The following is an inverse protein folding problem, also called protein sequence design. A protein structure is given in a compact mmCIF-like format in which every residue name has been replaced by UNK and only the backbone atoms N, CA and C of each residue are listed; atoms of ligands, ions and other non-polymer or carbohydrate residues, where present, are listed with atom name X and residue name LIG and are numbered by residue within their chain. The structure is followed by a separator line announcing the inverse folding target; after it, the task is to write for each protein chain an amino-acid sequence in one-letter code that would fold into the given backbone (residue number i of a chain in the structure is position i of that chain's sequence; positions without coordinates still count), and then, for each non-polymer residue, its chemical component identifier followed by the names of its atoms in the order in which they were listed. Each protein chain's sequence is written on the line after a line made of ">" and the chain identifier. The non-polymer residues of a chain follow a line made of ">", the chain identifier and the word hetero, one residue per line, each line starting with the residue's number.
data_IF_514573636689
#
_entry.id   IF_514573636689
#
_cell.length_a   1.000
_cell.length_b   1.000
_cell.length_c   1.000
_cell.angle_alpha   90.00
_cell.angle_beta   90.00
_cell.angle_gamma   90.00
#
_symmetry.space_group_name_H-M   'P 1'
#
loop_
_entity.id
_entity.type
_entity.pdbx_description
1 polymer ?
#
# COMPACT_ATOMS: atom_id res chain seq x y z
N UNK A 1 -7.11 -5.02 -13.01
CA UNK A 1 -6.82 -5.26 -11.38
C UNK A 1 -6.43 -3.62 -11.20
N UNK A 2 -6.93 -3.31 -10.04
CA UNK A 2 -6.40 -1.99 -9.12
C UNK A 2 -6.52 -0.25 -10.18
N UNK A 3 -7.34 0.10 -9.97
CA UNK A 3 -7.37 1.88 -10.36
C UNK A 3 -7.23 2.57 -8.93
N UNK A 4 -6.15 2.10 -8.21
CA UNK A 4 -6.08 2.09 -6.74
C UNK A 4 -5.35 3.59 -6.57
N UNK A 5 -4.42 4.14 -7.21
CA UNK A 5 -3.35 4.98 -6.59
C UNK A 5 -3.64 6.03 -8.09
N UNK A 6 -4.28 5.67 -9.25
CA UNK A 6 -4.20 6.99 -10.48
C UNK A 6 -4.85 7.80 -10.48
N UNK A 7 -6.00 7.53 -9.48
CA UNK A 7 -7.25 8.95 -10.05
C UNK A 7 -6.81 10.01 -9.54
N UNK A 8 -6.10 10.07 -8.99
CA UNK A 8 -5.42 11.64 -8.63
C UNK A 8 -4.62 12.08 -9.07
N UNK A 9 -4.03 12.42 -10.29
CA UNK A 9 -3.57 12.72 -11.65
C UNK A 9 -4.66 13.37 -11.94
N UNK A 10 -5.87 13.22 -12.47
CA UNK A 10 -6.66 13.84 -13.23
C UNK A 10 -7.01 15.21 -13.54
N UNK A 11 -6.47 16.07 -12.08
CA UNK A 11 -6.86 17.29 -12.35
C UNK A 11 -5.62 18.60 -12.56
N UNK A 12 -4.68 18.13 -13.07
CA UNK A 12 -2.81 18.35 -13.40
C UNK A 12 -3.05 18.25 -15.22
N UNK A 13 -3.98 18.07 -16.17
CA UNK A 13 -3.59 17.93 -17.39
C UNK A 13 -5.10 18.18 -18.12
N UNK A 14 -5.61 19.36 -17.94
CA UNK A 14 -6.91 19.85 -18.64
C UNK A 14 -6.65 21.41 -18.85
N UNK A 15 -5.43 21.55 -19.93
CA UNK A 15 -5.33 22.71 -20.31
C UNK A 15 -4.80 22.76 -22.01
N UNK A 16 -4.97 22.11 -22.94
CA UNK A 16 -4.32 21.95 -23.78
C UNK A 16 -5.84 21.01 -25.12
N UNK A 17 -6.72 22.39 -25.70
CA UNK A 17 -6.80 21.74 -26.97
C UNK A 17 -6.28 21.92 -27.95
N UNK A 18 -5.65 21.20 -29.02
CA UNK A 18 -5.39 21.72 -30.25
C UNK A 18 -5.42 20.89 -31.02
N UNK A 19 -6.30 21.77 -32.53
CA UNK A 19 -6.64 21.49 -33.72
C UNK A 19 -6.02 20.89 -34.62
N UNK A 20 -6.38 20.18 -36.04
CA UNK A 20 -5.27 19.47 -36.58
C UNK A 20 -4.64 20.09 -37.34
N UNK A 21 -3.36 19.83 -37.93
CA UNK A 21 -2.66 20.37 -39.08
C UNK A 21 -0.93 20.28 -38.54
N UNK A 22 -0.29 19.38 -39.29
CA UNK A 22 1.02 19.53 -39.55
C UNK A 22 2.25 19.02 -38.36
N UNK A 23 2.53 17.65 -39.12
CA UNK A 23 3.78 16.72 -38.85
C UNK A 23 5.25 18.11 -38.82
N UNK A 24 5.76 17.89 -37.10
CA UNK A 24 7.06 18.27 -37.19
C UNK A 24 7.62 17.60 -35.98
N UNK A 25 8.22 16.58 -36.29
CA UNK A 25 8.82 15.78 -34.85
C UNK A 25 9.98 16.99 -34.08
N UNK A 26 9.57 17.78 -33.09
CA UNK A 26 10.43 17.98 -32.09
C UNK A 26 10.17 17.34 -30.79
N UNK A 27 11.87 16.74 -30.61
CA UNK A 27 11.96 16.20 -29.36
C UNK A 27 11.63 17.04 -27.71
N UNK A 28 10.69 16.83 -27.61
CA UNK A 28 10.20 17.33 -26.30
C UNK A 28 11.06 17.05 -25.27
N UNK A 29 11.64 18.19 -24.71
CA UNK A 29 12.24 17.93 -23.86
C UNK A 29 11.04 18.44 -22.69
N UNK A 30 11.05 17.42 -21.54
CA UNK A 30 10.21 17.24 -20.54
C UNK A 30 10.78 18.26 -19.71
N UNK A 31 10.23 19.67 -19.35
CA UNK A 31 10.69 20.85 -18.37
C UNK A 31 10.64 20.36 -17.02
N UNK A 32 11.15 20.33 -16.16
CA UNK A 32 11.26 20.29 -14.74
C UNK A 32 9.91 21.22 -14.49
N UNK A 33 9.33 20.56 -13.23
CA UNK A 33 7.91 21.28 -12.38
C UNK A 33 9.23 22.81 -12.30
N UNK A 34 8.36 23.89 -11.74
CA UNK A 34 8.84 24.77 -11.30
C UNK A 34 9.12 24.79 -9.43
N UNK A 35 10.45 25.16 -9.35
CA UNK A 35 10.98 25.17 -7.48
C UNK A 35 9.67 25.20 -6.68
N UNK A 36 9.10 24.89 -6.02
CA UNK A 36 8.41 25.04 -4.89
C UNK A 36 9.41 26.01 -3.67
N UNK A 37 9.53 27.11 -3.04
CA UNK A 37 10.30 27.76 -2.16
C UNK A 37 9.50 26.65 -1.23
N UNK A 38 10.74 26.56 -0.06
CA UNK A 38 10.98 25.53 0.74
C UNK A 38 10.16 25.96 2.13
N UNK A 39 9.31 24.98 2.40
CA UNK A 39 8.73 25.12 3.94
C UNK A 39 9.69 25.69 4.97
N UNK A 40 9.38 26.06 5.66
CA UNK A 40 10.37 26.40 6.85
C UNK A 40 10.84 25.09 7.86
N UNK A 41 11.64 24.79 7.77
CA UNK A 41 12.08 23.35 9.07
C UNK A 41 11.91 23.79 10.52
N UNK A 42 10.50 23.17 10.80
CA UNK A 42 10.73 22.70 12.20
C UNK A 42 9.80 21.10 12.02
N UNK A 43 9.80 20.31 12.67
CA UNK A 43 9.86 20.59 14.09
C UNK A 43 10.85 19.02 14.91
N UNK A 44 11.15 19.24 15.89
CA UNK A 44 11.81 17.72 16.69
C UNK A 44 11.24 16.77 16.19
N UNK A 45 11.39 15.63 15.76
CA UNK A 45 10.76 14.31 15.54
C UNK A 45 10.46 13.66 16.66
N UNK A 46 9.32 14.14 17.50
CA UNK A 46 9.02 13.29 18.71
C UNK A 46 8.46 11.83 17.97
N UNK A 47 8.90 10.68 18.48
CA UNK A 47 7.93 9.12 18.03
C UNK A 47 6.76 9.70 18.41
N UNK A 48 5.47 9.44 17.65
CA UNK A 48 4.75 9.87 16.98
C UNK A 48 3.79 8.79 18.96
N UNK A 49 3.25 9.19 19.81
CA UNK A 49 2.46 8.21 20.81
C UNK A 49 1.92 7.13 20.15
N UNK A 50 1.66 5.79 20.74
CA UNK A 50 1.36 4.57 20.21
C UNK A 50 -0.32 4.80 19.79
N UNK A 51 -1.00 4.30 18.58
CA UNK A 51 -2.12 4.55 18.87
C UNK A 51 -2.63 3.23 19.16
N UNK A 52 -4.06 3.07 18.84
CA UNK A 52 -5.14 1.39 18.98
C UNK A 52 -4.43 0.63 18.62
N UNK A 53 -3.68 0.52 17.57
CA UNK A 53 -3.58 -0.70 16.77
C UNK A 53 -1.88 -0.92 16.93
N UNK A 54 -1.43 0.08 17.51
CA UNK A 54 -0.02 -0.26 17.38
C UNK A 54 0.58 -1.30 18.68
N UNK A 55 0.23 -1.21 19.77
CA UNK A 55 0.45 -2.33 20.61
C UNK A 55 -0.09 -3.44 20.60
N UNK A 56 1.32 -4.72 20.92
CA UNK A 56 1.32 -5.82 20.45
C UNK A 56 0.33 -6.37 21.85
N UNK A 57 -0.21 -7.72 21.63
CA UNK A 57 -0.83 -8.77 22.80
C UNK A 57 -0.44 -8.20 24.26
N UNK A 58 1.16 -8.56 24.14
CA UNK A 58 1.82 -8.38 25.54
C UNK A 58 1.57 -7.03 25.88
N UNK A 59 1.87 -5.98 25.23
CA UNK A 59 1.98 -4.84 25.23
C UNK A 59 0.69 -4.09 25.66
N UNK A 60 -0.49 -4.48 25.51
CA UNK A 60 -1.59 -4.88 26.11
C UNK A 60 -2.23 -5.28 27.26
N UNK A 61 -1.73 -6.74 27.10
CA UNK A 61 -1.77 -7.38 28.76
C UNK A 61 -0.82 -6.16 29.83
N UNK A 62 -0.11 -5.61 29.45
CA UNK A 62 1.28 -4.56 30.34
C UNK A 62 -0.03 -3.23 30.69
N UNK A 63 -0.29 -3.22 29.71
CA UNK A 63 -1.96 -1.67 30.04
C UNK A 63 -2.79 -2.29 30.93
N UNK A 64 -3.39 -3.48 30.90
CA UNK A 64 -4.62 -4.08 31.60
C UNK A 64 -3.89 -4.82 32.81
N UNK A 65 -2.39 -5.00 33.21
CA UNK A 65 -2.27 -4.95 34.77
C UNK A 65 -3.32 -4.48 35.23
N UNK A 66 -3.99 -5.03 36.78
CA UNK A 66 -4.67 -5.14 37.80
C UNK A 66 -5.96 -5.14 36.81
N UNK A 67 -6.40 -5.88 35.85
CA UNK A 67 -7.05 -6.00 35.16
C UNK A 67 -7.10 -7.81 35.54
N UNK A 68 -8.88 -8.24 35.49
CA UNK A 68 -8.84 -10.21 35.51
C UNK A 68 -8.62 -10.27 33.71
N UNK A 69 -7.62 -11.68 33.81
CA UNK A 69 -6.80 -11.50 32.62
C UNK A 69 -7.37 -11.35 31.00
N UNK A 70 -8.96 -12.28 31.35
CA UNK A 70 -9.78 -12.63 30.59
C UNK A 70 -10.36 -10.97 29.41
N UNK A 71 -9.84 -10.07 29.81
CA UNK A 71 -10.20 -8.53 29.76
C UNK A 71 -9.34 -8.60 29.01
N UNK A 72 -8.04 -9.20 28.43
CA UNK A 72 -7.07 -9.04 27.55
C UNK A 72 -7.74 -9.71 25.98
N UNK A 73 -8.62 -10.60 26.23
CA UNK A 73 -8.97 -11.12 25.00
C UNK A 73 -10.31 -10.55 24.55
N UNK A 74 -11.11 -10.06 25.64
CA UNK A 74 -12.02 -9.10 25.02
C UNK A 74 -12.00 -8.07 24.55
N UNK A 75 -11.39 -6.87 24.69
CA UNK A 75 -10.60 -6.01 24.43
C UNK A 75 -9.47 -5.93 22.75
N UNK A 76 -9.05 -7.58 23.07
CA UNK A 76 -8.04 -7.37 21.49
C UNK A 76 -8.61 -8.47 19.94
N UNK A 77 -9.73 -9.20 20.78
CA UNK A 77 -10.93 -9.78 20.16
C UNK A 77 -12.03 -8.96 19.68
N UNK A 78 -12.29 -7.89 20.45
CA UNK A 78 -12.83 -6.45 20.18
C UNK A 78 -12.94 -5.72 19.24
N UNK A 79 -11.21 -5.30 19.23
CA UNK A 79 -11.13 -4.38 18.25
C UNK A 79 -10.73 -4.86 17.05
N UNK A 80 -9.75 -6.23 17.09
CA UNK A 80 -9.39 -6.76 15.85
C UNK A 80 -10.41 -7.70 15.34
N UNK A 81 -10.77 -8.51 16.27
CA UNK A 81 -11.16 -9.72 15.26
C UNK A 81 -12.94 -9.85 14.85
N UNK A 82 -13.06 -8.56 15.83
CA UNK A 82 -14.89 -8.22 15.88
C UNK A 82 -14.64 -6.76 14.53
N UNK A 83 -13.30 -6.07 15.05
CA UNK A 83 -13.59 -4.83 14.32
C UNK A 83 -14.64 -3.98 14.91
N UNK A 84 -15.09 -3.91 16.03
CA UNK A 84 -15.51 -2.69 16.97
C UNK A 84 -14.89 -2.05 17.55
N UNK A 85 -15.17 -1.22 17.63
CA UNK A 85 -14.56 0.58 18.33
C UNK A 85 -14.67 -0.17 19.87
N UNK A 86 -13.76 0.78 20.62
CA UNK A 86 -13.65 0.61 22.30
C UNK A 86 -15.03 0.42 22.27
N UNK A 87 -16.02 1.87 22.42
CA UNK A 87 -16.97 2.01 23.41
C UNK A 87 -18.25 1.13 23.12
N UNK A 88 -17.99 0.11 21.46
CA UNK A 88 -18.85 -0.72 21.59
C UNK A 88 -18.75 -2.20 22.19
N UNK A 89 -18.16 -2.61 23.13
CA UNK A 89 -17.15 -3.35 23.83
C UNK A 89 -18.27 -3.51 25.24
N UNK A 90 -19.27 -3.62 24.94
CA UNK A 90 -20.68 -3.60 26.05
C UNK A 90 -20.08 -5.08 27.21
N UNK A 91 -19.30 -5.71 27.13
CA UNK A 91 -18.78 -6.59 27.69
C UNK A 91 -17.47 -5.93 28.95
N UNK A 92 -17.01 -4.60 28.35
CA UNK A 92 -15.92 -4.11 28.88
C UNK A 92 -16.06 -3.14 29.79
N UNK A 93 -15.57 -2.51 30.34
CA UNK A 93 -16.36 -1.67 31.47
C UNK A 93 -16.05 -0.51 31.43
N UNK A 94 -17.24 0.50 31.53
CA UNK A 94 -17.38 2.21 30.89
C UNK A 94 -16.11 2.49 31.58
N UNK A 95 -15.14 2.33 32.60
CA UNK A 95 -13.96 3.14 33.22
C UNK A 95 -12.96 2.65 32.27
N UNK A 96 -12.63 1.44 31.69
CA UNK A 96 -11.69 0.63 31.57
C UNK A 96 -11.87 1.07 29.49
N UNK A 97 -12.96 1.30 29.05
CA UNK A 97 -13.13 1.85 27.48
C UNK A 97 -12.60 2.65 27.83
N UNK A 98 -12.92 3.80 28.44
CA UNK A 98 -12.68 5.32 28.58
C UNK A 98 -10.72 5.84 28.53
N UNK A 99 -10.89 4.81 29.55
CA UNK A 99 -9.19 4.74 29.56
C UNK A 99 -8.28 4.59 28.79
N UNK A 100 -8.80 3.23 27.87
CA UNK A 100 -8.19 2.63 26.80
C UNK A 100 -8.08 3.64 25.34
N UNK A 101 -9.23 4.71 25.61
CA UNK A 101 -9.85 5.39 23.86
C UNK A 101 -8.49 6.63 24.26
N UNK A 102 -8.03 7.03 25.50
CA UNK A 102 -7.56 8.38 26.00
C UNK A 102 -5.95 8.01 25.61
N UNK A 103 -5.11 6.63 26.11
CA UNK A 103 -4.22 6.32 26.28
C UNK A 103 -3.92 5.98 24.64
N UNK A 104 -4.97 5.17 24.00
CA UNK A 104 -4.46 4.37 22.74
C UNK A 104 -5.85 5.38 22.24
N UNK A 105 -5.61 6.56 21.58
CA UNK A 105 -6.41 7.05 20.52
C UNK A 105 -6.29 6.35 18.81
N UNK A 106 -7.26 6.80 18.33
CA UNK A 106 -7.37 6.47 16.57
C UNK A 106 -6.04 6.66 16.00
N UNK A 107 -5.36 6.48 14.91
CA UNK A 107 -4.45 7.25 14.14
C UNK A 107 -4.56 7.65 13.22
N UNK A 108 -6.46 7.89 12.87
CA UNK A 108 -6.41 7.76 11.35
C UNK A 108 -8.09 8.71 11.44
N UNK A 109 -7.75 9.95 11.08
CA UNK A 109 -9.09 11.01 10.83
C UNK A 109 -9.00 11.11 9.46
N UNK A 110 -10.80 10.68 9.13
CA UNK A 110 -11.47 10.87 7.97
C UNK A 110 -11.10 12.32 7.59
N UNK A 111 -10.84 13.07 6.43
CA UNK A 111 -10.70 14.32 6.15
C UNK A 111 -12.16 14.39 4.68
N UNK A 112 -11.85 13.25 3.75
CA UNK A 112 -12.37 13.17 2.93
C UNK A 112 -12.70 11.86 2.44
N UNK A 113 -13.84 11.59 1.90
CA UNK A 113 -14.62 10.40 1.00
C UNK A 113 -15.12 10.47 -0.08
N UNK A 114 -14.66 9.98 -1.12
CA UNK A 114 -14.86 9.48 -2.49
C UNK A 114 -15.28 8.05 -2.96
N UNK A 115 -16.44 8.02 -3.79
CA UNK A 115 -17.48 6.77 -3.90
C UNK A 115 -17.80 6.93 -5.27
N UNK A 116 -17.10 5.47 -5.66
CA UNK A 116 -17.34 5.30 -7.33
C UNK A 116 -17.80 4.15 -7.62
N UNK A 117 -17.96 3.83 -8.90
CA UNK A 117 -18.30 2.20 -9.51
C UNK A 117 -19.88 1.57 -8.76
N UNK A 118 -20.73 2.85 -8.66
CA UNK A 118 -22.01 2.60 -8.56
C UNK A 118 -22.25 2.45 -6.86
N UNK A 119 -21.08 2.51 -5.76
CA UNK A 119 -20.74 2.32 -4.48
C UNK A 119 -19.81 1.03 -4.14
N UNK A 120 -19.27 0.07 -5.64
CA UNK A 120 -18.33 -0.78 -5.07
C UNK A 120 -16.83 -0.16 -4.86
N UNK A 121 -16.62 1.06 -4.92
CA UNK A 121 -15.38 1.83 -4.88
C UNK A 121 -15.14 2.97 -3.60
N UNK A 122 -15.10 2.55 -2.54
CA UNK A 122 -14.54 4.05 -1.63
C UNK A 122 -13.38 3.80 -1.19
N UNK A 123 -12.73 5.46 -1.71
CA UNK A 123 -11.72 5.79 -1.16
C UNK A 123 -11.70 6.95 0.05
N UNK A 124 -10.56 6.77 0.41
CA UNK A 124 -10.52 7.68 2.07
C UNK A 124 -9.50 8.64 1.80
N UNK A 125 -9.01 9.79 2.04
CA UNK A 125 -7.94 10.30 2.45
C UNK A 125 -8.29 11.01 3.93
N UNK A 126 -7.56 10.50 4.90
CA UNK A 126 -6.91 10.36 6.11
C UNK A 126 -6.00 11.31 6.18
N UNK A 127 -6.06 12.15 7.31
CA UNK A 127 -4.98 12.72 8.38
C UNK A 127 -4.54 12.07 9.16
N UNK A 128 -3.22 11.60 9.43
CA UNK A 128 -2.38 10.93 10.53
C UNK A 128 -2.37 12.16 11.34
N UNK A 129 -2.00 11.93 13.03
CA UNK A 129 -1.68 12.40 14.12
C UNK A 129 -1.00 13.45 13.98
N UNK A 130 0.56 13.35 13.02
CA UNK A 130 1.29 14.38 12.82
C UNK A 130 1.19 15.46 11.38
N UNK A 131 -0.16 15.02 10.80
CA UNK A 131 -0.36 15.88 9.77
C UNK A 131 -0.51 16.00 8.21
N UNK A 132 0.31 14.82 8.33
CA UNK A 132 0.76 13.80 6.69
C UNK A 132 -0.48 13.12 6.74
N UNK A 133 -0.73 12.72 4.90
CA UNK A 133 -1.67 12.57 4.35
C UNK A 133 -1.69 11.11 3.87
N UNK A 134 -2.43 10.56 3.81
CA UNK A 134 -2.36 8.75 3.55
C UNK A 134 -4.13 8.58 2.80
N UNK A 135 -4.08 7.60 1.85
CA UNK A 135 -5.15 7.63 1.37
C UNK A 135 -5.21 5.78 0.89
N UNK A 136 -6.45 4.79 1.90
CA UNK A 136 -6.72 3.87 1.50
C UNK A 136 -8.21 3.22 0.42
N UNK A 137 -8.20 2.62 -0.48
CA UNK A 137 -9.11 1.78 -1.14
C UNK A 137 -10.22 0.51 -0.98
N UNK A 138 -11.07 0.98 -0.37
CA UNK A 138 -11.88 -0.28 -0.48
C UNK A 138 -12.65 -0.24 -1.46
N UNK A 139 -12.47 -2.00 -2.23
CA UNK A 139 -13.29 -2.43 -3.55
C UNK A 139 -13.67 -3.66 -3.35
N UNK A 140 -15.36 -3.76 -3.38
CA UNK A 140 -15.84 -4.85 -3.69
C UNK A 140 -16.20 -5.45 -5.19
N UNK A 141 -15.72 -6.53 -5.56
CA UNK A 141 -15.98 -7.38 -6.61
C UNK A 141 -16.99 -8.42 -6.62
N UNK A 142 -17.37 -9.75 -7.58
CA UNK A 142 -18.28 -10.29 -7.68
C UNK A 142 -18.24 -11.16 -6.21
N UNK A 143 -16.94 -11.12 -6.52
CA UNK A 143 -16.37 -12.48 -5.62
C UNK A 143 -15.49 -12.55 -4.18
N UNK A 144 -15.00 -11.02 -3.46
CA UNK A 144 -14.46 -10.66 -2.69
C UNK A 144 -14.17 -9.05 -1.99
N UNK A 145 -13.92 -9.10 -1.70
CA UNK A 145 -13.43 -7.45 -1.08
C UNK A 145 -12.39 -7.57 -0.70
N UNK A 146 -11.57 -6.57 -1.70
CA UNK A 146 -10.20 -5.89 -1.43
C UNK A 146 -10.18 -4.57 -0.70
N UNK A 147 -9.25 -4.41 0.38
CA UNK A 147 -8.40 -3.52 1.00
C UNK A 147 -7.14 -3.17 0.19
N UNK A 148 -7.34 -1.84 -0.74
CA UNK A 148 -5.75 -1.44 -0.99
C UNK A 148 -4.64 -0.48 0.36
N UNK A 149 -3.97 -1.08 0.92
CA UNK A 149 -3.81 0.29 2.59
C UNK A 149 -2.17 0.91 1.65
N UNK A 150 -2.27 1.74 2.31
CA UNK A 150 -0.69 2.58 2.60
C UNK A 150 0.35 1.93 2.98
N UNK A 151 1.52 2.26 3.13
CA UNK A 151 2.58 1.71 4.21
C UNK A 151 3.58 2.92 4.45
N UNK A 152 3.37 3.88 3.88
CA UNK A 152 4.32 5.09 3.69
C UNK A 152 2.99 6.69 3.84
N UNK A 153 3.48 7.59 4.58
CA UNK A 153 3.12 9.21 3.73
C UNK A 153 3.94 9.52 3.21
N UNK A 154 3.65 10.01 1.06
CA UNK A 154 4.61 9.63 0.10
C UNK A 154 5.17 8.93 0.19
N UNK A 155 6.33 7.88 -0.81
CA UNK A 155 7.28 7.24 -1.44
C UNK A 155 8.82 8.15 -1.82
N UNK A 156 9.85 7.30 -1.61
CA UNK A 156 11.00 7.77 -1.82
C UNK A 156 11.59 7.08 -3.24
N UNK A 157 10.60 6.21 -3.81
CA UNK A 157 11.21 5.38 -5.12
C UNK A 157 11.17 6.18 -6.39
N UNK A 158 10.61 7.44 -6.53
CA UNK A 158 10.48 8.70 -7.96
C UNK A 158 10.02 8.07 -8.74
N UNK A 159 9.00 6.71 -9.05
CA UNK A 159 8.75 6.60 -10.56
C UNK A 159 7.91 7.70 -11.67
N UNK A 160 8.67 7.38 -12.57
CA UNK A 160 7.95 8.68 -12.97
C UNK A 160 6.47 9.44 -13.36
N UNK A 161 5.69 7.75 -13.61
CA UNK A 161 4.12 7.77 -13.39
C UNK A 161 3.49 7.92 -12.25
N UNK A 162 4.10 7.68 -10.98
CA UNK A 162 3.63 8.20 -10.10
C UNK A 162 3.01 9.27 -9.19
N UNK A 163 2.41 9.47 -8.90
CA UNK A 163 2.00 10.61 -8.54
C UNK A 163 2.59 10.88 -6.78
N UNK A 164 2.14 9.57 -6.21
CA UNK A 164 2.99 9.44 -4.98
C UNK A 164 4.48 9.27 -4.46
N UNK A 165 4.75 9.07 -5.61
CA UNK A 165 6.48 9.41 -5.64
C UNK A 165 6.83 10.64 -6.41
N UNK A 166 5.86 11.54 -7.30
CA UNK A 166 6.05 12.97 -7.12
C UNK A 166 6.17 13.83 -6.12
N UNK A 167 5.08 13.57 -5.33
CA UNK A 167 4.64 13.98 -4.00
C UNK A 167 6.06 14.34 -2.40
N UNK A 168 6.87 13.46 -3.12
CA UNK A 168 8.23 13.31 -2.22
C UNK A 168 7.78 12.29 -0.92
N UNK A 169 9.22 11.67 0.04
CA UNK A 169 8.32 10.87 1.15
C UNK A 169 8.84 12.02 2.39
N UNK A 170 7.32 11.68 2.96
CA UNK A 170 7.91 12.07 4.56
C UNK A 170 8.21 11.23 5.56
N UNK A 171 7.34 10.00 6.04
CA UNK A 171 7.56 8.97 6.63
C UNK A 171 6.83 7.82 6.21
N UNK A 172 7.58 6.62 7.04
CA UNK A 172 6.94 5.50 7.59
C UNK A 172 5.36 5.20 8.29
N UNK A 173 4.64 4.65 7.69
CA UNK A 173 3.88 4.17 8.29
C UNK A 173 3.63 3.49 9.66
N UNK A 174 3.56 3.66 10.81
CA UNK A 174 3.55 2.37 12.50
C UNK A 174 2.62 1.21 11.56
N UNK A 175 2.50 0.30 12.14
CA UNK A 175 2.12 -1.39 12.44
C UNK A 175 0.37 -0.71 12.71
N UNK A 176 0.33 -0.14 13.40
CA UNK A 176 -1.19 0.30 13.81
C UNK A 176 -1.83 1.44 12.70
N UNK A 177 -1.22 2.12 12.36
CA UNK A 177 -1.81 3.14 11.08
C UNK A 177 -1.77 2.12 9.85
N UNK A 178 -1.18 0.98 9.51
CA UNK A 178 -1.57 0.16 8.57
C UNK A 178 -2.80 -0.79 9.07
N UNK A 179 -3.11 -1.35 10.12
CA UNK A 179 -4.09 -1.87 10.44
C UNK A 179 -5.07 -1.08 10.53
N UNK A 180 -5.22 0.05 10.95
CA UNK A 180 -6.65 0.91 11.59
C UNK A 180 -7.03 1.32 9.96
N UNK A 181 -6.60 1.39 8.97
CA UNK A 181 -6.63 1.30 7.86
C UNK A 181 -8.08 0.15 6.89
N UNK A 182 -7.51 -0.77 7.31
CA UNK A 182 -8.26 -2.12 7.17
C UNK A 182 -9.89 -2.10 7.85
N UNK A 183 -9.08 -2.09 9.52
CA UNK A 183 -10.56 -2.46 10.81
C UNK A 183 -11.21 -1.37 10.08
N UNK A 184 -11.41 0.07 9.43
CA UNK A 184 -11.82 0.76 9.03
C UNK A 184 -12.72 0.35 7.89
N UNK A 185 -12.41 0.35 6.73
CA UNK A 185 -12.58 -0.73 5.74
C UNK A 185 -13.51 -1.76 5.96
N UNK A 186 -12.86 -2.74 6.77
CA UNK A 186 -13.85 -3.68 7.23
C UNK A 186 -15.61 -3.16 7.58
N UNK A 187 -15.15 -2.39 8.88
CA UNK A 187 -16.84 -1.67 9.47
C UNK A 187 -17.43 -1.32 8.34
N UNK A 188 -17.02 -0.73 7.37
CA UNK A 188 -17.88 0.07 5.90
C UNK A 188 -18.15 -1.15 5.32
N UNK A 189 -17.54 -2.23 5.03
CA UNK A 189 -17.70 -2.98 4.31
C UNK A 189 -18.76 -4.22 4.91
N UNK A 190 -19.14 -4.03 6.09
CA UNK A 190 -19.94 -5.09 6.75
C UNK A 190 -21.69 -4.70 6.00
N UNK A 191 -22.37 -6.10 5.46
CA UNK A 191 -21.98 -7.21 5.91
C UNK A 191 -21.28 -7.94 5.00
N UNK A 192 -20.44 -7.23 4.25
CA UNK A 192 -19.59 -8.00 2.84
C UNK A 192 -17.81 -8.12 4.07
N UNK A 193 -17.91 -9.84 3.96
CA UNK A 193 -16.40 -9.52 4.32
C UNK A 193 -15.28 -9.04 3.93
N UNK A 194 -14.23 -8.08 4.22
CA UNK A 194 -13.05 -7.82 3.65
C UNK A 194 -11.99 -9.00 3.33
N UNK A 195 -11.83 -9.54 2.06
CA UNK A 195 -11.42 -11.34 2.25
C UNK A 195 -9.89 -11.06 1.72
N UNK A 196 -9.00 -9.94 1.01
CA UNK A 196 -8.14 -9.54 0.30
C UNK A 196 -7.47 -8.71 0.91
N UNK A 197 -6.01 -8.26 1.39
CA UNK A 197 -5.28 -6.75 1.37
C UNK A 197 -4.58 -7.09 0.29
N UNK A 198 -4.23 -5.54 -0.32
CA UNK A 198 -2.98 -5.30 -1.34
C UNK A 198 -2.43 -4.19 -0.71
N UNK A 199 -0.92 -4.27 -0.64
CA UNK A 199 -0.12 -3.25 -0.54
C UNK A 199 0.43 -2.34 -1.50
N UNK A 200 -0.72 -1.80 -1.92
CA UNK A 200 -0.27 -0.96 -3.71
C UNK A 200 -1.10 0.49 -3.60
N UNK A 201 -1.09 1.27 -1.81
CA UNK A 201 -1.66 2.69 -1.86
C UNK A 201 -0.19 3.59 -1.72
N UNK A 202 -0.36 4.21 -1.10
CA UNK A 202 1.36 5.09 -0.75
C UNK A 202 2.22 4.47 -0.10
N UNK A 203 3.44 4.53 -0.90
CA UNK A 203 4.30 3.97 -0.29
C UNK A 203 5.17 2.73 -1.11
N UNK A 204 6.62 2.34 -0.71
CA UNK A 204 7.41 0.94 -1.00
C UNK A 204 7.14 0.47 0.44
N UNK A 205 6.44 -0.86 0.05
CA UNK A 205 5.95 -1.77 1.68
C UNK A 205 7.96 -2.48 2.11
N UNK A 206 8.48 -2.56 1.15
CA UNK A 206 9.92 -3.17 1.36
C UNK A 206 11.05 -2.16 2.00
N UNK A 207 10.82 -0.64 2.05
CA UNK A 207 11.51 0.55 2.56
C UNK A 207 10.81 0.61 4.31
N UNK A 208 9.54 0.23 4.57
CA UNK A 208 9.33 0.07 5.64
C UNK A 208 9.08 -1.48 6.02
N UNK A 209 9.80 -2.41 5.69
CA UNK A 209 9.55 -3.73 5.88
C UNK A 209 9.26 -4.29 7.32
N UNK A 210 9.59 -3.52 8.56
CA UNK A 210 8.72 -4.36 9.68
C UNK A 210 7.73 -3.98 10.12
N UNK A 211 7.50 -2.52 10.12
CA UNK A 211 5.71 -2.09 10.56
C UNK A 211 4.69 -2.79 9.18
N UNK A 212 5.53 -2.83 8.01
CA UNK A 212 4.50 -3.65 6.97
C UNK A 212 4.52 -5.15 7.43
N UNK A 213 5.46 -5.79 7.82
CA UNK A 213 5.63 -7.17 8.15
C UNK A 213 4.50 -7.37 9.40
N UNK A 214 4.77 -6.94 10.52
CA UNK A 214 3.76 -6.81 11.78
C UNK A 214 2.65 -6.40 10.94
N UNK A 215 2.31 -5.44 10.17
CA UNK A 215 0.56 -5.91 9.55
C UNK A 215 0.37 -7.09 9.02
N UNK A 216 0.94 -7.43 8.24
CA UNK A 216 0.62 -9.10 7.47
C UNK A 216 0.58 -9.63 8.65
N UNK A 217 1.11 -9.83 9.22
CA UNK A 217 0.58 -11.09 10.64
C UNK A 217 -0.31 -10.36 11.29
N UNK A 218 -0.70 -9.34 11.11
CA UNK A 218 -1.55 -8.72 12.31
C UNK A 218 -2.98 -9.06 11.43
N UNK A 219 -3.04 -9.23 10.35
CA UNK A 219 -3.87 -9.09 9.03
C UNK A 219 -4.24 -10.37 8.92
N UNK A 220 -3.31 -11.94 9.23
CA UNK A 220 -3.49 -12.97 8.97
C UNK A 220 -3.90 -13.66 10.48
N UNK A 221 -3.60 -13.66 11.88
CA UNK A 221 -3.49 -14.16 13.28
C UNK A 221 -4.99 -13.28 13.61
N UNK A 222 -4.91 -11.82 13.26
CA UNK A 222 -5.87 -11.54 14.43
C UNK A 222 -7.32 -11.20 13.26
N UNK A 223 -6.96 -10.89 12.26
CA UNK A 223 -8.10 -10.35 11.20
C UNK A 223 -8.60 -11.84 10.29
N UNK A 224 -8.05 -13.10 10.52
CA UNK A 224 -8.26 -14.54 10.01
C UNK A 224 -7.78 -13.91 8.50
N UNK A 225 -7.34 -13.04 7.84
CA UNK A 225 -7.32 -13.29 6.33
C UNK A 225 -6.22 -14.59 6.14
N UNK A 226 -6.50 -15.52 5.34
CA UNK A 226 -5.26 -15.94 4.74
C UNK A 226 -4.45 -15.71 3.68
N UNK A 227 -3.19 -15.87 4.27
CA UNK A 227 -1.91 -15.64 3.68
C UNK A 227 -1.98 -15.32 1.73
N UNK A 228 -2.22 -16.28 1.42
CA UNK A 228 -2.65 -15.86 0.09
C UNK A 228 -3.92 -15.16 -0.69
N UNK A 229 -4.40 -14.51 0.06
CA UNK A 229 -5.67 -13.56 0.14
C UNK A 229 -4.75 -12.04 0.50
N UNK A 230 -3.39 -11.98 0.95
CA UNK A 230 -2.46 -10.76 1.51
C UNK A 230 -1.28 -10.55 0.01
N UNK A 231 -1.35 -9.52 -0.61
CA UNK A 231 -0.40 -9.36 -1.72
C UNK A 231 0.66 -8.02 -1.42
N UNK A 232 2.12 -8.68 -1.48
CA UNK A 232 2.85 -7.34 -1.07
C UNK A 232 3.30 -6.67 -2.63
N UNK A 233 3.15 -5.70 -2.62
CA UNK A 233 3.89 -5.10 -3.71
C UNK A 233 5.19 -4.61 -4.20
N UNK A 234 5.78 -4.25 -4.67
CA UNK A 234 7.31 -3.90 -4.65
C UNK A 234 7.87 -3.37 -6.02
N UNK A 235 8.41 -1.76 -5.83
CA UNK A 235 9.23 -1.53 -7.10
C UNK A 235 10.65 -2.43 -7.70
N UNK A 236 10.87 -3.15 -6.74
CA UNK A 236 12.02 -3.99 -7.00
C UNK A 236 13.06 -4.23 -5.63
N UNK A 237 12.99 -3.71 -4.70
CA UNK A 237 13.77 -3.94 -3.49
C UNK A 237 14.22 -5.49 -3.41
N UNK A 238 15.58 -5.64 -3.97
CA UNK A 238 16.01 -6.85 -3.91
C UNK A 238 16.35 -7.51 -3.33
N UNK A 239 16.86 -6.69 -1.86
CA UNK A 239 17.02 -7.20 -0.04
C UNK A 239 15.77 -7.67 0.25
N UNK A 240 14.51 -6.72 0.19
CA UNK A 240 13.15 -6.98 0.98
C UNK A 240 12.41 -7.68 0.04
N UNK A 241 12.80 -8.56 -0.98
CA UNK A 241 12.25 -10.13 -1.79
C UNK A 241 12.76 -11.16 -1.03
N UNK A 242 14.06 -10.91 -1.29
CA UNK A 242 14.99 -11.87 -0.45
C UNK A 242 14.94 -12.34 1.08
N UNK A 243 14.49 -11.19 1.92
CA UNK A 243 13.97 -11.09 3.34
C UNK A 243 12.42 -11.87 3.26
N UNK A 244 11.57 -11.47 2.66
CA UNK A 244 10.06 -12.12 2.54
C UNK A 244 10.35 -13.42 1.86
N UNK A 245 11.13 -13.80 1.18
CA UNK A 245 11.34 -15.11 1.32
C UNK A 245 11.56 -16.19 2.17
N UNK A 246 12.38 -15.54 3.25
CA UNK A 246 12.31 -16.01 4.18
C UNK A 246 11.25 -15.95 5.70
N UNK A 247 10.51 -15.33 5.30
CA UNK A 247 9.45 -15.45 6.47
C UNK A 247 8.18 -16.15 6.10
N UNK A 248 7.71 -16.49 7.37
CA UNK A 248 6.84 -18.22 8.08
C UNK A 248 5.99 -17.50 6.80
N UNK A 249 4.89 -17.05 6.81
CA UNK A 249 3.61 -16.71 6.01
C UNK A 249 3.99 -16.46 4.59
N UNK A 250 3.47 -17.36 3.72
CA UNK A 250 3.41 -17.47 1.67
C UNK A 250 2.70 -16.84 1.23
N UNK A 251 2.69 -15.53 1.43
CA UNK A 251 1.96 -14.20 0.93
C UNK A 251 2.10 -14.54 -0.76
N UNK A 252 1.28 -13.66 -1.42
CA UNK A 252 1.51 -13.33 -3.26
C UNK A 252 2.52 -12.03 -3.20
N UNK A 253 3.11 -12.15 -3.87
CA UNK A 253 4.59 -10.95 -4.30
C UNK A 253 3.71 -10.61 -5.80
N UNK A 254 3.91 -8.96 -5.91
CA UNK A 254 3.51 -8.32 -6.69
C UNK A 254 4.81 -7.33 -7.34
N UNK A 255 5.75 -7.35 -8.22
CA UNK A 255 6.02 -6.44 -8.44
C UNK A 255 6.17 -5.42 -9.88
N UNK A 256 6.15 -4.22 -9.11
CA UNK A 256 5.78 -3.07 -10.39
C UNK A 256 6.88 -2.75 -11.56
N UNK A 257 6.62 -3.38 -12.40
CA UNK A 257 8.22 -4.39 -13.54
C UNK A 257 7.86 -2.56 -14.13
N UNK A 258 7.03 -2.52 -15.12
CA UNK A 258 6.67 -1.35 -16.13
C UNK A 258 7.66 -1.14 -17.83
N UNK A 259 8.28 -1.69 -17.46
CA UNK A 259 9.58 -2.07 -18.22
C UNK A 259 10.49 -3.44 -18.41
N UNK A 260 10.73 -3.89 -19.06
CA UNK A 260 11.35 -5.10 -19.35
C UNK A 260 12.74 -5.19 -20.24
N UNK A 261 13.22 -4.19 -20.31
CA UNK A 261 14.97 -3.61 -20.39
C UNK A 261 14.98 -2.87 -19.50
N UNK A 262 16.67 -2.70 -19.13
CA UNK A 262 17.01 -1.83 -18.07
C UNK A 262 17.33 -0.26 -18.40
N UNK A 263 17.46 -0.17 -19.65
CA UNK A 263 17.28 1.43 -20.33
C UNK A 263 16.13 1.82 -19.85
N UNK A 264 14.98 1.39 -20.41
CA UNK A 264 13.68 1.77 -19.76
C UNK A 264 12.96 2.09 -18.59
N UNK A 265 13.33 1.14 -18.38
CA UNK A 265 13.21 0.58 -16.58
C UNK A 265 13.92 1.62 -15.50
N UNK A 266 15.12 1.89 -15.90
CA UNK A 266 15.93 3.18 -15.51
C UNK A 266 14.93 4.72 -15.63
N UNK A 267 14.53 4.85 -16.79
CA UNK A 267 13.59 5.86 -16.84
C UNK A 267 12.24 5.88 -15.87
N UNK A 268 11.57 4.86 -15.99
CA UNK A 268 10.19 4.82 -15.25
C UNK A 268 10.33 4.52 -13.74
N UNK A 269 11.73 4.03 -13.37
CA UNK A 269 11.31 2.90 -11.60
C UNK A 269 12.84 3.22 -11.61
N UNK A 270 13.41 4.52 -11.20
CA UNK A 270 14.81 4.83 -10.88
C UNK A 270 15.34 3.80 -10.17
N UNK A 271 14.88 2.92 -9.32
CA UNK A 271 15.28 1.73 -8.50
C UNK A 271 16.19 0.46 -8.87
N UNK A 272 15.55 0.77 -10.63
CA UNK A 272 16.37 -0.43 -11.52
C UNK A 272 18.05 0.33 -11.51
N UNK A 273 18.37 1.36 -11.40
CA UNK A 273 19.83 1.11 -11.59
C UNK A 273 20.56 0.63 -9.95
N UNK A 274 20.34 0.27 -9.03
CA UNK A 274 20.69 0.05 -7.64
C UNK A 274 20.41 -1.40 -8.15
N UNK A 275 18.98 -2.17 -8.36
CA UNK A 275 18.88 -3.13 -8.60
C UNK A 275 18.66 -3.62 -10.07
N UNK A 276 19.23 -4.18 -11.10
CA UNK A 276 18.65 -3.93 -12.63
C UNK A 276 18.08 -5.38 -12.48
N UNK A 277 16.93 -5.57 -13.44
CA UNK A 277 16.52 -6.61 -13.80
C UNK A 277 16.97 -8.43 -13.65
N UNK A 278 17.96 -8.59 -13.65
CA UNK A 278 19.14 -9.67 -13.91
C UNK A 278 18.72 -9.76 -12.45
N UNK A 279 19.34 -9.22 -11.76
CA UNK A 279 18.91 -9.12 -9.45
C UNK A 279 17.50 -9.42 -9.53
N UNK A 280 16.86 -8.44 -9.96
CA UNK A 280 15.27 -8.45 -9.65
C UNK A 280 14.61 -10.01 -10.39
N UNK A 281 15.39 -10.34 -11.20
CA UNK A 281 14.38 -12.06 -12.02
C UNK A 281 15.27 -13.16 -10.68
N UNK A 282 16.49 -12.74 -10.80
CA UNK A 282 17.55 -13.75 -9.64
C UNK A 282 16.54 -13.91 -8.17
N UNK A 283 16.11 -12.49 -7.23
CA UNK A 283 14.97 -13.09 -5.90
C UNK A 283 14.07 -12.99 -6.67
N UNK A 284 13.13 -12.76 -7.31
CA UNK A 284 11.62 -13.19 -8.17
C UNK A 284 11.52 -15.08 -7.39
N UNK A 285 12.92 -15.37 -8.77
CA UNK A 285 12.93 -16.70 -9.46
C UNK A 285 13.00 -17.69 -7.66
N UNK A 286 13.73 -16.62 -6.65
CA UNK A 286 14.05 -17.30 -5.06
C UNK A 286 12.84 -17.65 -4.49
N UNK A 287 12.01 -16.64 -4.35
CA UNK A 287 11.15 -16.17 -3.82
C UNK A 287 9.89 -17.27 -4.35
N UNK A 288 9.78 -17.54 -5.74
CA UNK A 288 9.39 -18.49 -5.82
C UNK A 288 9.39 -20.19 -5.59
N UNK A 289 10.85 -20.30 -5.86
CA UNK A 289 11.05 -21.43 -5.57
C UNK A 289 10.78 -21.57 -3.40
N UNK A 290 11.00 -20.80 -3.02
CA UNK A 290 10.79 -20.86 -1.27
C UNK A 290 9.16 -21.10 -1.22
N UNK A 291 8.77 -20.36 -1.51
CA UNK A 291 7.22 -20.00 -1.30
C UNK A 291 6.01 -20.77 -2.22
N UNK A 292 6.34 -21.04 -3.39
CA UNK A 292 6.00 -21.26 -4.73
C UNK A 292 4.10 -20.88 -4.35
N UNK A 293 4.35 -19.48 -4.65
CA UNK A 293 3.22 -18.23 -4.57
C UNK A 293 2.86 -17.98 -5.64
N UNK A 294 1.76 -16.97 -6.51
CA UNK A 294 1.96 -16.42 -7.24
C UNK A 294 2.41 -14.98 -7.02
N UNK A 295 3.35 -15.00 -7.93
CA UNK A 295 4.34 -14.02 -8.40
C UNK A 295 3.40 -13.27 -9.63
N UNK A 296 3.09 -11.85 -9.79
CA UNK A 296 2.74 -10.99 -10.77
C UNK A 296 3.82 -9.85 -10.79
N UNK A 297 3.51 -9.39 -12.16
CA UNK A 297 4.01 -8.27 -12.86
C UNK A 297 3.50 -7.01 -12.91
N UNK A 298 3.01 -6.13 -12.68
CA UNK A 298 2.55 -4.94 -12.70
C UNK A 298 2.97 -3.96 -13.94
N UNK A 299 2.10 -3.66 -14.83
CA UNK A 299 2.71 -3.37 -15.95
C UNK A 299 2.04 -1.90 -16.31
N UNK A 300 2.04 -0.82 -16.12
CA UNK A 300 1.22 0.52 -16.19
C UNK A 300 1.39 0.81 -18.19
N UNK A 301 0.74 0.67 -18.68
CA UNK A 301 0.48 0.85 -20.26
C UNK A 301 0.49 2.50 -20.38
N UNK A 302 1.57 2.91 -20.57
CA UNK A 302 1.77 4.11 -20.92
C UNK A 302 1.99 4.70 -22.73
N UNK A 303 1.10 5.52 -23.38
CA UNK A 303 0.38 5.37 -24.84
C UNK A 303 2.10 6.17 -25.49
N UNK A 304 2.72 4.89 -26.15
CA UNK A 304 3.56 5.39 -27.26
C UNK A 304 5.17 5.20 -26.12
N UNK A 305 5.33 4.74 -25.13
CA UNK A 305 6.44 4.50 -24.64
C UNK A 305 6.69 3.01 -24.29
N UNK A 306 5.52 2.37 -23.65
CA UNK A 306 5.66 0.83 -23.22
C UNK A 306 4.37 -0.15 -23.75
N UNK A 307 3.66 0.37 -24.43
CA UNK A 307 2.50 -0.69 -25.14
C UNK A 307 2.58 -0.90 -26.22
N UNK A 308 4.40 -1.11 -27.14
CA UNK A 308 4.10 -1.66 -28.08
C UNK A 308 4.58 -3.07 -28.12
N UNK A 309 4.32 -4.11 -29.26
CA UNK A 309 5.03 -5.01 -29.64
C UNK A 309 5.94 -6.01 -29.17
N UNK A 310 7.18 -4.28 -29.38
CA UNK A 310 8.34 -4.47 -28.46
C UNK A 310 8.16 -4.97 -27.22
N UNK A 311 8.05 -4.20 -26.47
CA UNK A 311 7.98 -4.44 -25.14
C UNK A 311 6.84 -5.48 -24.62
N UNK A 312 5.77 -5.71 -25.34
CA UNK A 312 5.18 -6.72 -25.06
C UNK A 312 5.84 -8.54 -25.14
N UNK A 313 6.75 -8.69 -26.23
CA UNK A 313 8.04 -9.44 -26.34
C UNK A 313 8.79 -9.73 -25.12
N UNK A 314 9.95 -8.24 -24.94
CA UNK A 314 10.44 -8.29 -23.76
C UNK A 314 9.85 -9.21 -22.38
N UNK A 315 8.58 -8.52 -22.21
CA UNK A 315 8.17 -8.31 -21.43
C UNK A 315 7.40 -10.52 -20.79
N UNK A 316 6.81 -10.84 -22.49
CA UNK A 316 6.67 -12.20 -22.18
C UNK A 316 7.64 -13.20 -22.18
N UNK A 317 8.99 -12.69 -22.56
CA UNK A 317 10.01 -13.24 -22.07
C UNK A 317 10.35 -13.51 -20.41
N UNK A 318 10.42 -12.52 -19.94
CA UNK A 318 10.64 -12.14 -18.60
C UNK A 318 9.13 -13.12 -17.72
N UNK A 319 8.30 -13.06 -17.98
CA UNK A 319 7.29 -13.75 -17.27
C UNK A 319 7.36 -15.42 -17.73
N UNK A 320 7.66 -15.55 -18.83
CA UNK A 320 7.66 -17.04 -19.04
C UNK A 320 8.99 -17.75 -18.09
N UNK A 321 10.16 -17.35 -18.00
CA UNK A 321 11.26 -17.51 -16.89
C UNK A 321 10.68 -17.92 -15.40
N UNK A 322 9.32 -17.10 -15.04
CA UNK A 322 9.32 -17.20 -14.12
C UNK A 322 7.73 -17.66 -13.56
N UNK A 323 7.17 -17.92 -14.74
CA UNK A 323 5.25 -18.75 -15.02
C UNK A 323 4.50 -17.39 -14.38
N UNK A 324 5.33 -16.12 -14.19
CA UNK A 324 4.91 -14.84 -13.42
C UNK A 324 3.27 -14.33 -14.39
N UNK A 325 2.36 -14.35 -13.47
CA UNK A 325 0.90 -14.05 -14.27
C UNK A 325 1.26 -11.96 -14.56
N UNK A 326 0.58 -11.28 -15.71
CA UNK A 326 0.53 -9.83 -15.61
C UNK A 326 -0.66 -9.34 -15.44
N UNK A 327 -0.61 -7.91 -15.14
CA UNK A 327 -1.40 -7.20 -14.91
C UNK A 327 -1.07 -6.27 -15.80
N UNK A 328 -2.14 -5.75 -16.62
CA UNK A 328 -1.89 -4.73 -17.40
C UNK A 328 -2.94 -3.19 -16.77
N UNK A 329 -2.20 -2.43 -16.74
CA UNK A 329 -2.55 -1.31 -16.08
C UNK A 329 -3.14 -0.53 -17.04
N UNK A 330 -4.05 0.16 -17.30
CA UNK A 330 -4.06 1.21 -18.01
C UNK A 330 -3.68 2.81 -17.73
N UNK A 331 -2.58 3.26 -18.04
CA UNK A 331 -2.83 4.82 -17.79
C UNK A 331 -3.42 5.66 -18.65
N UNK A 332 -4.62 6.88 -18.23
CA UNK A 332 -5.54 7.15 -18.41
C UNK A 332 -5.01 8.57 -19.23
#
# INVERSE_FOLDING_TARGET
>A
MARCAWTAARDAVRGVRQRPGQRHLRRARLRPPPHRPGLPARTVTTVPAPTRYDPTREELATRLEGEPRFRIDQVWDGIHARGADLDQLSNVPKALRARLAEELPLALTPEAESVSDRGDTVKWLWRLRDGHHIETVLMHYRDRTTVCVSSQAGCAMRCGFCATGQSGFDRHLSTGEIVEQVIHARRTSAPRRVSNIVFMGMGEPFANYDNTWAAVERFHGDLGIGARHLTLSTVGIVPGIERLAREDLPVNLAVSLHAANDDLRDELVPVNRTYPLSALRDACAAYLRAKNRRLSFEWALIDGVNDHPGAAAELAELCRSLRAHVNLIPLN
#
